data_IF_123114040112
#
_entry.id   IF_123114040112
#
_cell.length_a   1.000
_cell.length_b   1.000
_cell.length_c   1.000
_cell.angle_alpha   90.00
_cell.angle_beta   90.00
_cell.angle_gamma   90.00
#
_symmetry.space_group_name_H-M   'P 1'
#
loop_
_entity.id
_entity.type
_entity.pdbx_description
1 polymer ?
#
# COMPACT_ATOMS: atom_id res chain seq x y z
N UNK A 1 8.11 -13.60 -7.63
CA UNK A 1 7.77 -13.56 -6.23
C UNK A 1 7.78 -11.57 -6.12
N UNK A 2 6.57 -11.31 -6.07
CA UNK A 2 6.22 -10.03 -5.71
C UNK A 2 6.92 -9.56 -4.62
N UNK A 3 8.37 -8.42 -4.47
CA UNK A 3 8.96 -8.20 -3.29
C UNK A 3 8.14 -7.14 -2.66
N UNK A 4 8.16 -7.06 -1.39
CA UNK A 4 7.98 -5.73 -0.12
C UNK A 4 8.70 -4.69 -1.09
N UNK A 5 7.69 -3.72 -0.92
CA UNK A 5 8.16 -2.48 -1.96
C UNK A 5 8.29 -1.57 -0.97
N UNK A 6 9.41 -0.42 0.15
CA UNK A 6 9.42 0.34 0.60
C UNK A 6 8.15 1.58 -0.08
N UNK A 7 7.34 1.60 0.89
CA UNK A 7 6.37 3.32 0.74
C UNK A 7 7.12 4.65 1.45
N UNK A 8 7.25 4.37 2.46
CA UNK A 8 7.63 5.67 3.18
C UNK A 8 8.98 5.27 4.58
N UNK A 9 9.60 5.86 4.14
CA UNK A 9 10.36 6.10 5.86
C UNK A 9 10.58 7.44 6.45
N UNK A 10 10.58 7.69 7.78
CA UNK A 10 10.39 8.38 8.88
C UNK A 10 10.97 8.54 10.00
N UNK A 11 11.97 9.26 10.48
CA UNK A 11 12.68 9.33 11.57
C UNK A 11 11.84 10.41 12.66
N UNK A 12 11.53 9.87 13.97
CA UNK A 12 11.06 10.64 14.76
C UNK A 12 12.05 10.87 16.05
N UNK A 13 11.89 12.07 16.43
CA UNK A 13 12.77 12.32 17.66
C UNK A 13 12.42 12.00 19.04
N UNK A 14 13.78 11.29 19.62
CA UNK A 14 14.45 10.55 20.71
C UNK A 14 12.85 11.25 21.94
N UNK A 15 12.51 11.87 22.22
CA UNK A 15 11.50 12.34 22.84
C UNK A 15 9.83 11.66 22.61
N UNK A 16 9.36 10.77 21.40
CA UNK A 16 8.24 10.55 20.94
C UNK A 16 8.35 9.16 21.45
N UNK A 17 7.58 8.87 22.19
CA UNK A 17 7.05 7.23 22.25
C UNK A 17 6.74 6.13 21.32
N UNK A 18 6.78 4.95 21.13
CA UNK A 18 6.93 4.42 19.70
C UNK A 18 5.60 4.41 19.37
N UNK A 19 4.36 4.47 20.16
CA UNK A 19 2.86 4.72 19.90
C UNK A 19 2.72 5.79 19.63
N UNK A 20 3.18 6.82 20.22
CA UNK A 20 3.23 8.37 19.55
C UNK A 20 3.62 8.24 18.02
N UNK A 21 5.00 7.58 17.77
CA UNK A 21 5.68 8.04 16.30
C UNK A 21 4.43 7.28 15.68
N UNK A 22 4.10 6.07 16.04
CA UNK A 22 3.30 5.13 15.02
C UNK A 22 2.39 5.84 14.98
N UNK A 23 1.43 6.41 15.44
CA UNK A 23 0.04 7.63 15.22
C UNK A 23 0.38 8.45 14.14
N UNK A 24 0.99 8.96 14.40
CA UNK A 24 1.84 10.39 13.80
C UNK A 24 2.37 9.27 12.29
N UNK A 25 3.02 8.30 11.99
CA UNK A 25 3.72 7.61 10.83
C UNK A 25 2.30 6.90 10.05
N UNK A 26 1.11 6.96 10.98
CA UNK A 26 0.13 6.43 10.33
C UNK A 26 -1.11 7.16 9.32
N UNK A 27 -0.73 8.85 9.44
CA UNK A 27 -0.97 9.98 9.35
C UNK A 27 -0.02 10.57 8.45
N UNK A 28 0.76 9.89 8.10
CA UNK A 28 1.96 9.89 7.01
C UNK A 28 1.79 8.98 5.58
N UNK A 29 1.54 7.89 6.50
CA UNK A 29 1.17 6.62 5.22
C UNK A 29 -0.30 7.01 4.64
N UNK A 30 -1.64 7.42 5.38
CA UNK A 30 -2.87 7.58 5.32
C UNK A 30 -2.92 9.08 3.71
N UNK A 31 -1.86 9.78 3.88
CA UNK A 31 -1.90 10.73 3.23
C UNK A 31 -1.57 10.02 1.76
N UNK A 32 -0.69 9.44 1.67
CA UNK A 32 -0.33 8.77 0.50
C UNK A 32 -1.81 7.99 -0.54
N UNK A 33 -2.55 7.55 0.51
CA UNK A 33 -3.59 7.08 -0.41
C UNK A 33 -4.74 7.93 -0.59
N UNK A 34 -4.81 9.13 -0.08
CA UNK A 34 -5.66 9.99 -0.28
C UNK A 34 -7.04 10.24 1.13
N UNK A 35 -7.31 11.10 1.52
CA UNK A 35 -8.30 11.29 2.42
C UNK A 35 -9.61 10.33 2.36
N UNK A 36 -9.76 9.62 1.57
CA UNK A 36 -11.04 8.77 1.23
C UNK A 36 -10.67 7.36 1.88
N UNK A 37 -9.32 6.82 2.38
CA UNK A 37 -8.91 5.55 2.77
C UNK A 37 -8.95 5.98 3.89
N UNK A 38 -9.77 4.68 4.88
CA UNK A 38 -9.37 4.74 6.26
C UNK A 38 -8.93 3.38 6.77
N UNK A 39 -7.77 3.28 7.75
CA UNK A 39 -7.87 1.88 8.60
C UNK A 39 -8.63 1.00 8.65
N UNK A 40 -8.74 -0.24 8.24
CA UNK A 40 -9.70 -1.59 8.66
C UNK A 40 -9.32 -2.32 9.79
N UNK A 41 -8.17 -2.58 9.90
CA UNK A 41 -7.72 -3.30 10.37
C UNK A 41 -6.02 -3.43 10.54
N UNK A 42 -5.61 -3.82 12.10
CA UNK A 42 -4.62 -3.71 12.77
C UNK A 42 -4.09 -5.10 13.07
N UNK A 43 -3.50 -5.18 12.89
CA UNK A 43 -2.56 -6.98 13.38
C UNK A 43 -1.16 -6.75 13.96
N UNK A 44 -0.51 -6.39 14.99
CA UNK A 44 0.53 -6.48 15.46
C UNK A 44 1.66 -8.03 15.70
N UNK A 45 2.42 -7.72 15.22
CA UNK A 45 3.48 -8.67 14.51
C UNK A 45 4.53 -9.07 16.08
N UNK A 46 5.28 -7.49 15.95
CA UNK A 46 6.20 -8.04 17.20
C UNK A 46 5.88 -6.60 17.66
N UNK A 47 6.16 -6.92 19.04
CA UNK A 47 6.24 -5.60 20.06
C UNK A 47 7.55 -5.86 21.61
N UNK A 48 8.22 -5.03 21.61
CA UNK A 48 9.01 -4.56 21.97
C UNK A 48 9.30 -2.72 22.59
N UNK A 49 10.42 -2.77 23.75
CA UNK A 49 10.45 -1.09 23.64
C UNK A 49 11.13 -0.50 22.84
N UNK A 50 12.33 -1.37 21.85
CA UNK A 50 12.95 -0.51 21.00
C UNK A 50 12.42 -1.33 19.25
N UNK A 51 11.65 -2.36 19.59
CA UNK A 51 11.03 -2.41 17.80
C UNK A 51 9.61 -2.92 18.24
N UNK A 52 8.63 -2.06 17.22
CA UNK A 52 7.64 -2.50 17.00
C UNK A 52 6.97 -2.93 15.21
N UNK A 53 6.68 -4.07 15.04
CA UNK A 53 6.12 -4.08 14.13
C UNK A 53 4.45 -4.57 13.78
N UNK A 54 3.96 -4.07 12.70
CA UNK A 54 2.48 -4.43 12.68
C UNK A 54 2.13 -4.24 10.79
N UNK A 55 1.06 -5.06 10.65
CA UNK A 55 0.71 -5.34 9.73
C UNK A 55 -1.00 -4.31 9.91
N UNK A 56 -1.12 -4.00 8.54
CA UNK A 56 -2.31 -2.79 8.87
C UNK A 56 -2.77 -2.80 7.17
N UNK A 57 -4.34 -2.99 7.26
CA UNK A 57 -5.79 -3.50 6.49
C UNK A 57 -5.96 -2.03 5.77
N UNK A 58 -6.18 -1.35 4.72
CA UNK A 58 -6.94 -0.30 4.62
C UNK A 58 -7.94 -0.37 3.82
N UNK A 59 -9.29 0.08 4.15
CA UNK A 59 -10.33 0.21 3.68
C UNK A 59 -10.77 0.14 2.08
N UNK A 60 -9.43 0.17 0.98
CA UNK A 60 -9.56 -0.13 -0.04
C UNK A 60 -8.48 -1.35 -0.27
N UNK A 61 -8.35 -2.13 0.62
CA UNK A 61 -7.47 -3.65 0.66
C UNK A 61 -6.19 -3.65 0.48
N UNK A 62 -5.68 -2.59 0.38
CA UNK A 62 -4.13 -2.32 0.61
C UNK A 62 -3.75 -2.86 2.32
N UNK A 63 -2.37 -3.70 2.26
CA UNK A 63 -1.63 -4.25 3.19
C UNK A 63 -0.50 -3.44 2.97
N UNK A 64 -0.37 -3.11 4.41
CA UNK A 64 1.42 -2.24 4.45
C UNK A 64 1.97 -2.65 5.83
N UNK A 65 2.82 -3.03 5.94
CA UNK A 65 3.68 -3.75 6.92
C UNK A 65 4.22 -2.03 7.46
N UNK A 66 4.21 -1.94 8.48
CA UNK A 66 4.96 -0.71 9.20
C UNK A 66 6.14 -1.55 10.79
N UNK A 67 7.09 -0.74 10.30
CA UNK A 67 8.20 -0.99 11.42
C UNK A 67 9.11 -0.18 11.97
N UNK A 68 8.95 -0.41 13.26
CA UNK A 68 9.57 1.24 13.84
C UNK A 68 10.32 0.57 15.19
N UNK A 69 11.23 1.34 14.62
CA UNK A 69 13.19 1.01 15.28
C UNK A 69 13.31 1.94 16.11
N UNK A 70 13.53 1.59 17.29
CA UNK A 70 14.62 2.26 18.08
C UNK A 70 16.02 2.39 18.20
N UNK A 71 16.69 3.54 17.58
CA UNK A 71 18.36 3.42 17.67
C UNK A 71 18.81 3.32 19.14
N UNK A 72 19.24 2.59 19.39
CA UNK A 72 20.22 2.37 20.78
C UNK A 72 21.17 3.40 21.24
N UNK A 73 21.55 4.11 20.21
CA UNK A 73 22.83 5.49 20.37
C UNK A 73 22.05 6.88 20.51
N UNK A 74 21.35 6.83 18.92
CA UNK A 74 20.56 8.16 19.51
C UNK A 74 19.30 8.46 19.75
N UNK A 75 18.63 6.99 20.24
CA UNK A 75 17.17 7.04 20.96
C UNK A 75 16.14 7.47 19.87
N UNK A 76 16.55 8.26 19.25
CA UNK A 76 15.61 8.25 17.91
C UNK A 76 14.62 7.11 16.79
N UNK A 77 13.82 7.65 16.69
CA UNK A 77 12.69 5.97 16.49
C UNK A 77 12.53 6.30 14.67
N UNK A 78 13.32 4.89 14.22
CA UNK A 78 13.29 4.96 12.94
C UNK A 78 11.86 4.20 12.24
N UNK A 79 11.13 4.25 11.57
CA UNK A 79 9.60 4.18 10.71
C UNK A 79 10.04 3.85 9.70
N UNK A 80 9.26 2.26 9.39
CA UNK A 80 9.32 2.31 7.88
C UNK A 80 8.16 1.48 7.38
N UNK A 81 7.72 2.22 6.40
CA UNK A 81 6.62 1.83 5.95
C UNK A 81 6.28 0.82 4.40
N UNK A 82 6.16 -0.84 3.97
CA UNK A 82 6.32 -1.98 2.93
C UNK A 82 5.12 -1.85 2.83
N UNK A 83 5.08 -1.71 1.29
CA UNK A 83 3.76 -2.31 0.86
C UNK A 83 3.68 -3.79 0.83
N UNK A 84 2.98 -4.40 0.98
CA UNK A 84 2.72 -5.59 1.35
C UNK A 84 1.31 -6.54 0.42
N UNK A 85 2.18 -7.47 -0.98
CA UNK A 85 1.37 -8.04 -2.04
C UNK A 85 0.01 -9.01 -1.08
N UNK A 86 -1.20 -8.81 -1.68
CA UNK A 86 -1.92 -9.92 -1.34
C UNK A 86 -1.75 -11.15 -1.55
N UNK A 87 -0.36 -12.27 -0.56
CA UNK A 87 -0.41 -13.60 -0.86
C UNK A 87 -1.27 -14.62 -1.17
N UNK A 88 -2.84 -14.53 -0.69
CA UNK A 88 -3.88 -15.53 -0.51
C UNK A 88 -4.15 -15.29 -2.21
N UNK A 89 -4.06 -13.66 -2.79
CA UNK A 89 -4.83 -13.72 -3.70
C UNK A 89 -3.65 -14.30 -5.24
N UNK A 90 -2.03 -14.13 -5.00
CA UNK A 90 -1.21 -14.58 -5.87
C UNK A 90 -0.62 -15.77 -5.15
N UNK A 91 -0.55 -16.64 -4.45
CA UNK A 91 -0.85 -17.93 -4.39
C UNK A 91 -1.77 -18.94 -5.67
N UNK A 92 -2.28 -18.16 -5.58
CA UNK A 92 -3.59 -19.02 -7.20
C UNK A 92 -3.13 -18.71 -8.27
N UNK A 93 -2.25 -17.51 -8.62
CA UNK A 93 -2.27 -16.91 -9.95
C UNK A 93 -0.61 -17.39 -10.13
N UNK A 94 -0.34 -16.90 -11.31
CA UNK A 94 0.93 -17.64 -11.92
C UNK A 94 1.49 -16.04 -12.42
N UNK A 95 2.96 -15.75 -12.08
CA UNK A 95 3.45 -14.37 -12.27
C UNK A 95 2.79 -14.07 -14.21
N UNK A 96 3.30 -15.18 -15.12
CA UNK A 96 2.51 -15.22 -16.65
C UNK A 96 1.25 -14.55 -16.67
N UNK A 97 0.23 -15.07 -16.06
CA UNK A 97 -1.07 -14.95 -16.07
C UNK A 97 -1.39 -13.66 -15.38
N UNK A 98 -0.74 -12.86 -14.20
CA UNK A 98 -0.71 -11.81 -13.67
C UNK A 98 -0.57 -10.80 -14.53
N UNK A 99 0.61 -10.59 -15.21
CA UNK A 99 1.04 -9.85 -15.65
C UNK A 99 0.25 -9.78 -16.94
N UNK A 100 -0.19 -10.38 -17.68
CA UNK A 100 -1.00 -10.84 -18.70
C UNK A 100 -2.53 -9.43 -18.61
N UNK A 101 -2.85 -9.71 -17.04
CA UNK A 101 -4.19 -9.10 -16.98
C UNK A 101 -3.90 -7.76 -16.82
N UNK A 102 -2.38 -7.41 -15.89
CA UNK A 102 -2.27 -6.36 -16.22
C UNK A 102 -1.97 -5.28 -17.21
N UNK A 103 -1.35 -6.44 -17.99
CA UNK A 103 -1.69 -5.47 -19.67
C UNK A 103 -2.64 -5.38 -20.37
N UNK A 104 -3.42 -6.24 -20.19
CA UNK A 104 -5.15 -5.96 -21.16
C UNK A 104 -5.42 -4.98 -20.34
N UNK A 105 -5.86 -4.95 -19.01
CA UNK A 105 -6.55 -3.89 -18.33
C UNK A 105 -5.57 -2.56 -18.82
N UNK A 106 -4.46 -2.22 -18.66
CA UNK A 106 -3.47 -0.79 -18.91
C UNK A 106 -4.12 -0.77 -20.63
N UNK A 107 -3.98 -1.54 -21.28
CA UNK A 107 -3.78 -1.28 -22.70
C UNK A 107 -5.60 -0.50 -22.66
N UNK A 108 -6.40 -1.52 -22.43
CA UNK A 108 -8.48 -1.18 -22.43
C UNK A 108 -8.44 0.24 -22.24
N UNK A 109 -7.81 0.64 -20.75
CA UNK A 109 -7.90 1.94 -20.44
C UNK A 109 -7.15 3.09 -20.85
N UNK A 110 -6.00 2.50 -21.78
CA UNK A 110 -5.60 3.83 -22.38
C UNK A 110 -6.52 3.85 -23.68
N UNK A 111 -6.61 2.55 -24.29
CA UNK A 111 -7.66 2.81 -25.40
C UNK A 111 -8.81 4.02 -25.61
N UNK A 112 -9.56 3.38 -24.29
CA UNK A 112 -10.92 4.35 -23.93
C UNK A 112 -10.42 5.95 -23.79
N UNK A 113 -9.08 5.95 -23.13
CA UNK A 113 -8.65 7.69 -22.74
C UNK A 113 -8.00 7.97 -23.88
N UNK A 114 -7.89 7.73 -25.22
CA UNK A 114 -7.43 8.03 -26.38
C UNK A 114 -8.93 8.47 -27.45
N UNK A 115 -9.77 8.10 -26.85
CA UNK A 115 -11.42 8.59 -27.79
C UNK A 115 -11.23 9.74 -27.38
N UNK A 116 -11.79 10.41 -29.02
CA UNK A 116 -12.80 11.82 -28.14
C UNK A 116 -13.60 12.25 -27.43
N UNK A 117 -13.13 13.04 -26.16
CA UNK A 117 -13.93 13.26 -24.97
C UNK A 117 -15.54 12.91 -24.77
N UNK A 118 -16.31 13.09 -26.09
CA UNK A 118 -17.58 13.30 -26.51
C UNK A 118 -18.62 11.37 -26.81
N UNK A 119 -17.18 10.73 -27.05
CA UNK A 119 -17.07 9.26 -27.71
C UNK A 119 -16.77 8.29 -26.18
N UNK A 120 -16.28 8.85 -25.01
CA UNK A 120 -15.99 7.99 -24.01
C UNK A 120 -17.12 7.38 -23.19
N UNK A 121 -17.25 6.29 -23.23
CA UNK A 121 -18.35 5.40 -22.26
C UNK A 121 -17.53 5.69 -20.72
N UNK A 122 -17.93 6.28 -20.06
CA UNK A 122 -17.70 6.79 -18.51
C UNK A 122 -17.61 5.90 -17.55
N UNK A 123 -18.88 4.48 -17.70
CA UNK A 123 -19.35 3.52 -17.47
C UNK A 123 -17.98 2.32 -17.16
N UNK A 124 -17.39 2.63 -18.45
CA UNK A 124 -16.30 1.70 -18.98
C UNK A 124 -15.09 1.98 -18.62
N UNK A 125 -14.73 3.44 -18.44
CA UNK A 125 -14.08 3.90 -17.60
C UNK A 125 -14.01 3.27 -16.53
N UNK A 126 -14.50 3.66 -15.64
CA UNK A 126 -14.34 3.45 -14.59
C UNK A 126 -14.59 1.71 -14.42
N UNK A 127 -14.88 1.24 -14.85
CA UNK A 127 -14.69 -0.53 -14.62
C UNK A 127 -13.37 -0.74 -14.93
N UNK A 128 -12.70 -0.12 -15.57
CA UNK A 128 -11.50 -0.12 -16.15
C UNK A 128 -10.35 0.13 -15.39
N UNK A 129 -10.91 1.46 -14.31
CA UNK A 129 -10.21 1.91 -13.15
C UNK A 129 -9.94 1.09 -12.07
N UNK A 130 -11.61 0.76 -11.75
CA UNK A 130 -11.73 0.08 -10.38
C UNK A 130 -10.81 -1.47 -10.70
N UNK A 131 -10.41 -1.73 -11.59
CA UNK A 131 -9.83 -3.22 -12.00
C UNK A 131 -8.57 -3.15 -11.83
N UNK A 132 -8.03 -2.09 -12.53
CA UNK A 132 -6.45 -1.59 -12.57
C UNK A 132 -6.11 -1.18 -11.00
N UNK A 133 -7.04 -0.73 -9.75
CA UNK A 133 -6.97 -0.41 -8.50
C UNK A 133 -6.78 -2.23 -8.25
N UNK A 134 -7.58 -2.64 -8.27
CA UNK A 134 -8.03 -4.15 -7.98
C UNK A 134 -6.58 -5.35 -7.89
N UNK A 135 -6.01 -4.27 -9.16
CA UNK A 135 -4.90 -5.45 -9.50
C UNK A 135 -3.55 -4.94 -8.21
N UNK A 136 -3.42 -3.89 -8.40
CA UNK A 136 -2.46 -3.19 -7.39
C UNK A 136 -2.60 -3.56 -6.08
N UNK A 137 -4.13 -2.91 -5.59
CA UNK A 137 -4.63 -4.18 -4.21
C UNK A 137 -3.65 -5.67 -4.44
N UNK A 138 -3.68 -6.17 -5.00
CA UNK A 138 -3.27 -7.88 -5.06
C UNK A 138 -1.97 -7.66 -5.02
N UNK A 139 -0.95 -6.91 -6.06
CA UNK A 139 0.30 -6.81 -6.30
C UNK A 139 0.69 -5.82 -5.49
N UNK A 140 0.77 -5.14 -4.38
CA UNK A 140 0.79 -3.79 -3.84
C UNK A 140 1.70 -2.87 -4.77
N UNK A 141 1.27 -2.81 -5.95
CA UNK A 141 1.82 -2.30 -6.71
C UNK A 141 1.36 -0.58 -6.11
N UNK A 142 2.18 0.43 -5.47
CA UNK A 142 1.56 2.28 -5.25
C UNK A 142 2.55 2.52 -6.31
N UNK A 143 2.20 3.62 -7.34
CA UNK A 143 2.59 4.07 -7.93
C UNK A 143 2.24 3.67 -9.85
#
# INVERSE_FOLDING_TARGET
MTQEKLLLSKTFSKQLNIGTALSNFLENILEIFGGKTTIYERRPITFSEYLYVEMITFSNGFQIRTSLKRNPETFEIEAFAYSEPNHVYLSNLTSEELNLMYLLVKKEREKIMNQKYSEVDQRELEVMSSLLMKLKVITGEII
#
